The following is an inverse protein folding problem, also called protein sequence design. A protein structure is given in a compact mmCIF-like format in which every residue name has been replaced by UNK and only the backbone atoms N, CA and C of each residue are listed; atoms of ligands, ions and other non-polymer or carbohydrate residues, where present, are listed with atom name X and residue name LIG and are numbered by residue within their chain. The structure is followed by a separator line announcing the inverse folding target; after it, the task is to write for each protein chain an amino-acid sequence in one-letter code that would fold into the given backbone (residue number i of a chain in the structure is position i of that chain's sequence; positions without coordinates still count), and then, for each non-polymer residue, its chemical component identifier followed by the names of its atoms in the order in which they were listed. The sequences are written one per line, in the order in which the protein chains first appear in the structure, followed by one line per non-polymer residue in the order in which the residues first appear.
data_IF_356085822516
#
_entry.id   IF_356085822516
#
_cell.length_a   1.000
_cell.length_b   1.000
_cell.length_c   1.000
_cell.angle_alpha   90.00
_cell.angle_beta   90.00
_cell.angle_gamma   90.00
#
_symmetry.space_group_name_H-M   'P 1'
#
loop_
_entity.id
_entity.type
_entity.pdbx_description
1 polymer ?
#
# COMPACT_ATOMS: atom_id res chain seq x y z
N UNK A 1 32.08 -15.96 -4.83
CA UNK A 1 32.00 -16.84 -3.78
C UNK A 1 32.11 -16.32 -2.44
N UNK A 2 31.21 -15.90 -1.80
CA UNK A 2 31.10 -16.01 -0.49
C UNK A 2 30.06 -16.36 0.74
N UNK A 3 30.95 -17.42 1.65
CA UNK A 3 30.03 -18.16 2.18
C UNK A 3 28.59 -17.72 3.13
N UNK A 4 27.66 -18.51 3.29
CA UNK A 4 26.87 -18.41 4.47
C UNK A 4 26.92 -19.52 5.08
N UNK A 5 27.00 -18.52 6.58
CA UNK A 5 26.90 -19.60 7.73
C UNK A 5 25.97 -19.57 8.15
N UNK A 6 25.76 -20.87 8.67
CA UNK A 6 24.45 -21.33 9.77
C UNK A 6 25.31 -20.99 10.95
N UNK A 7 24.54 -20.65 12.04
CA UNK A 7 24.49 -21.42 13.16
C UNK A 7 23.14 -21.34 13.99
N UNK A 8 22.76 -22.56 14.60
CA UNK A 8 22.54 -22.48 15.36
C UNK A 8 22.56 -22.11 17.28
N UNK A 9 21.97 -21.91 18.27
CA UNK A 9 22.57 -21.53 20.05
C UNK A 9 21.00 -21.81 20.53
N UNK A 10 20.93 -22.95 21.48
CA UNK A 10 19.72 -23.03 21.93
C UNK A 10 19.75 -22.25 23.67
N UNK A 11 18.66 -22.11 23.79
CA UNK A 11 18.33 -21.05 25.27
C UNK A 11 19.63 -21.25 27.10
N UNK A 12 19.45 -20.13 27.57
CA UNK A 12 19.69 -20.47 28.82
C UNK A 12 19.05 -19.16 29.03
N UNK A 13 18.04 -18.99 30.12
CA UNK A 13 17.70 -17.66 30.91
C UNK A 13 18.75 -17.53 32.29
N UNK A 14 18.69 -15.90 32.22
CA UNK A 14 19.23 -15.46 33.69
C UNK A 14 18.88 -14.25 33.81
N UNK A 15 17.70 -14.49 34.75
CA UNK A 15 17.08 -12.97 35.44
C UNK A 15 17.80 -11.67 36.27
N UNK A 16 17.80 -10.62 35.58
CA UNK A 16 18.56 -9.47 36.74
C UNK A 16 17.91 -8.43 36.71
N UNK A 17 17.42 -8.11 38.09
CA UNK A 17 16.41 -6.89 38.05
C UNK A 17 17.27 -5.85 37.56
N UNK A 18 16.20 -4.64 37.23
CA UNK A 18 16.51 -3.31 36.86
C UNK A 18 15.07 -3.23 37.39
N UNK A 19 14.44 -2.16 38.68
CA UNK A 19 13.68 -1.74 38.95
C UNK A 19 13.59 -0.13 38.15
N UNK A 20 12.25 -0.23 37.67
CA UNK A 20 11.61 1.14 37.17
C UNK A 20 10.17 1.28 37.73
N UNK A 21 9.95 2.37 38.60
CA UNK A 21 8.89 2.79 38.63
C UNK A 21 7.77 3.53 37.69
N UNK A 22 7.05 2.78 37.65
CA UNK A 22 5.92 3.68 36.45
C UNK A 22 4.62 2.75 37.52
N UNK A 23 3.83 3.77 37.62
CA UNK A 23 2.94 3.61 37.69
C UNK A 23 1.57 2.33 37.10
N UNK A 24 1.20 1.75 38.06
CA UNK A 24 -0.12 0.32 37.92
C UNK A 24 -1.55 1.44 37.12
N UNK A 25 -1.38 0.93 35.90
CA UNK A 25 -2.43 0.12 35.52
C UNK A 25 -1.76 -0.73 34.25
N UNK A 26 -2.14 -1.66 33.99
CA UNK A 26 -1.46 -3.27 33.74
C UNK A 26 -2.56 -4.26 33.82
N UNK A 27 -3.08 -4.65 32.31
CA UNK A 27 -4.12 -5.83 31.96
C UNK A 27 -5.11 -6.27 31.79
N UNK A 28 -5.94 -6.00 31.55
CA UNK A 28 -6.76 -7.12 30.82
C UNK A 28 -6.92 -6.51 29.39
N UNK A 29 -5.56 -7.68 28.95
CA UNK A 29 -5.73 -8.18 27.47
C UNK A 29 -6.29 -9.45 27.71
N UNK A 30 -7.18 -10.06 27.85
CA UNK A 30 -7.27 -11.42 27.55
C UNK A 30 -7.81 -11.82 26.09
N UNK A 31 -7.43 -12.32 25.64
CA UNK A 31 -8.61 -13.01 24.85
C UNK A 31 -9.58 -13.80 25.01
N UNK A 32 -10.63 -13.15 25.28
CA UNK A 32 -12.01 -13.49 25.68
C UNK A 32 -12.90 -12.83 25.18
N UNK A 33 -13.76 -13.68 24.46
CA UNK A 33 -15.22 -13.05 24.06
C UNK A 33 -15.46 -11.96 24.84
N UNK A 34 -16.32 -10.82 24.15
CA UNK A 34 -17.32 -9.49 24.70
C UNK A 34 -18.31 -10.45 24.39
N UNK A 35 -18.81 -11.54 25.47
CA UNK A 35 -20.19 -12.38 25.95
C UNK A 35 -21.05 -11.41 26.80
N UNK A 36 -20.60 -10.03 27.45
CA UNK A 36 -21.26 -9.31 28.11
C UNK A 36 -22.45 -8.42 27.12
N UNK A 37 -22.00 -7.76 26.31
CA UNK A 37 -22.56 -7.00 25.17
C UNK A 37 -23.92 -7.27 24.48
N UNK A 38 -24.03 -8.60 23.95
CA UNK A 38 -24.61 -9.24 23.46
C UNK A 38 -25.84 -9.73 23.78
N UNK A 39 -26.02 -10.17 24.69
CA UNK A 39 -26.95 -11.44 25.81
C UNK A 39 -28.40 -10.92 25.25
N UNK A 40 -28.56 -11.35 24.05
CA UNK A 40 -30.46 -11.64 24.04
C UNK A 40 -30.84 -10.84 22.30
N UNK A 41 -29.77 -10.40 22.10
CA UNK A 41 -30.05 -9.65 20.33
C UNK A 41 -30.76 -10.20 20.02
N UNK A 42 -30.87 -9.40 18.62
CA UNK A 42 -32.44 -9.85 17.36
C UNK A 42 -32.32 -8.85 16.68
N UNK A 43 -32.78 -9.55 15.07
CA UNK A 43 -32.49 -8.22 14.18
C UNK A 43 -33.36 -6.91 14.94
N UNK A 44 -32.99 -5.76 14.48
CA UNK A 44 -34.29 -4.88 14.27
C UNK A 44 -35.40 -5.20 13.46
N UNK A 45 -36.55 -4.42 13.82
CA UNK A 45 -37.47 -4.70 12.95
C UNK A 45 -38.12 -4.12 11.92
N UNK A 46 -37.44 -3.00 11.79
CA UNK A 46 -37.49 -1.83 10.58
C UNK A 46 -36.36 -0.67 10.69
N UNK A 47 -36.50 0.24 10.11
CA UNK A 47 -35.46 1.53 10.14
C UNK A 47 -35.33 2.03 11.56
N UNK A 48 -36.34 2.52 11.95
CA UNK A 48 -36.73 3.25 13.00
C UNK A 48 -36.01 2.52 14.29
N UNK A 49 -36.37 1.28 14.63
CA UNK A 49 -35.75 0.67 15.55
C UNK A 49 -34.29 0.64 15.36
N UNK A 50 -33.26 0.84 13.88
CA UNK A 50 -32.17 0.90 14.32
C UNK A 50 -31.49 2.39 14.22
N UNK A 51 -32.19 3.09 14.02
CA UNK A 51 -32.11 4.64 14.14
C UNK A 51 -32.49 4.95 15.39
N UNK A 52 -33.08 4.08 16.04
CA UNK A 52 -33.28 5.07 17.81
C UNK A 52 -31.46 3.67 18.64
N UNK A 53 -31.01 3.56 17.90
CA UNK A 53 -30.33 2.57 18.78
C UNK A 53 -30.86 1.20 19.68
N UNK A 54 -29.95 0.73 19.63
CA UNK A 54 -29.83 -0.92 20.49
C UNK A 54 -28.43 -1.58 20.40
N UNK A 55 -28.81 -3.08 20.80
CA UNK A 55 -27.86 -4.10 20.38
C UNK A 55 -28.28 -4.99 19.85
N UNK A 56 -28.11 -5.36 18.08
CA UNK A 56 -28.48 -6.43 17.75
C UNK A 56 -27.32 -7.25 16.79
N UNK A 57 -28.44 -8.07 16.52
CA UNK A 57 -27.23 -9.44 15.64
C UNK A 57 -28.55 -10.61 14.96
N UNK A 58 -27.52 -11.14 14.10
CA UNK A 58 -28.35 -12.17 12.86
C UNK A 58 -28.27 -11.97 11.97
N UNK A 59 -28.92 -12.36 10.64
CA UNK A 59 -28.90 -12.21 9.47
C UNK A 59 -30.37 -11.54 9.41
N UNK A 60 -30.23 -9.77 9.13
CA UNK A 60 -31.48 -8.92 9.30
C UNK A 60 -31.16 -8.20 7.69
N UNK A 61 -32.22 -8.08 7.33
CA UNK A 61 -32.51 -7.26 5.87
C UNK A 61 -33.55 -5.80 6.46
N UNK A 62 -32.86 -4.51 6.50
CA UNK A 62 -33.69 -3.30 6.78
C UNK A 62 -33.85 -2.51 5.28
N UNK A 63 -34.92 -2.67 5.12
CA UNK A 63 -35.95 -2.07 3.69
C UNK A 63 -36.10 -0.71 4.63
N UNK A 64 -34.94 -0.12 3.73
CA UNK A 64 -35.56 1.30 3.70
C UNK A 64 -36.48 2.38 2.86
N UNK A 65 -36.92 3.36 3.31
CA UNK A 65 -37.90 4.42 1.96
C UNK A 65 -36.53 5.63 2.08
N UNK A 66 -35.95 5.52 2.33
CA UNK A 66 -34.84 6.80 2.26
C UNK A 66 -33.67 7.02 3.40
N UNK A 67 -33.09 7.80 3.34
CA UNK A 67 -31.49 7.88 4.28
C UNK A 67 -31.93 7.44 5.60
N UNK A 68 -31.46 6.45 6.20
CA UNK A 68 -31.62 6.24 7.94
C UNK A 68 -31.03 7.13 8.72
N UNK A 69 -31.63 7.93 9.48
CA UNK A 69 -31.15 8.74 10.50
C UNK A 69 -30.30 8.07 11.95
N UNK A 70 -28.78 7.42 12.29
CA UNK A 70 -28.79 6.74 13.29
C UNK A 70 -28.35 7.87 14.17
N UNK A 71 -29.07 8.18 15.11
CA UNK A 71 -29.33 9.52 16.26
C UNK A 71 -28.89 8.85 17.43
N UNK A 72 -28.69 7.39 17.67
CA UNK A 72 -28.21 7.06 19.12
C UNK A 72 -27.61 5.79 18.82
N UNK A 73 -26.66 5.22 19.88
CA UNK A 73 -25.51 4.23 19.66
C UNK A 73 -25.81 2.59 18.67
N UNK A 74 -25.97 2.29 17.91
CA UNK A 74 -26.20 1.08 17.81
C UNK A 74 -24.90 0.05 17.84
N UNK A 75 -25.47 -1.33 18.68
CA UNK A 75 -24.10 -2.17 18.60
C UNK A 75 -24.36 -3.63 17.75
N UNK A 76 -23.87 -3.47 16.77
CA UNK A 76 -23.76 -5.29 15.61
C UNK A 76 -22.93 -5.56 16.36
N UNK A 77 -23.53 -6.75 16.63
CA UNK A 77 -22.67 -7.94 17.56
C UNK A 77 -21.73 -9.42 16.77
N UNK A 78 -23.09 -9.50 15.54
CA UNK A 78 -22.48 -10.78 14.92
C UNK A 78 -23.59 -10.81 13.50
N UNK A 79 -23.14 -11.94 12.45
CA UNK A 79 -24.31 -11.81 11.20
C UNK A 79 -24.23 -11.07 10.42
N UNK A 80 -25.12 -11.16 9.33
CA UNK A 80 -25.48 -9.46 8.55
C UNK A 80 -26.05 -8.63 8.79
N UNK A 81 -26.44 -7.07 8.60
CA UNK A 81 -26.99 -6.42 8.33
C UNK A 81 -26.87 -5.85 6.84
N UNK A 82 -28.02 -5.92 6.36
CA UNK A 82 -28.44 -5.59 5.02
C UNK A 82 -29.16 -4.41 4.99
N UNK A 83 -28.78 -3.06 4.52
CA UNK A 83 -29.80 -1.86 4.49
C UNK A 83 -29.78 -2.33 3.43
N UNK A 84 -31.30 -1.70 2.48
CA UNK A 84 -31.68 -2.07 1.30
C UNK A 84 -32.79 -0.93 0.82
N UNK A 85 -32.63 -0.43 -0.34
CA UNK A 85 -34.17 0.13 -0.80
C UNK A 85 -33.49 1.69 -0.93
N UNK A 86 -34.65 2.19 -1.72
CA UNK A 86 -34.27 3.46 -2.79
C UNK A 86 -33.28 4.56 -1.63
N UNK A 87 -32.39 4.66 -2.17
CA UNK A 87 -31.51 5.76 -1.01
C UNK A 87 -31.12 4.94 -0.17
N UNK A 88 -30.46 4.51 0.06
CA UNK A 88 -30.26 3.35 1.41
C UNK A 88 -29.12 3.65 2.16
N UNK A 89 -28.73 4.91 1.79
CA UNK A 89 -28.20 5.93 2.66
C UNK A 89 -28.11 5.56 4.47
N UNK A 90 -26.56 5.80 4.69
CA UNK A 90 -26.63 6.06 6.30
C UNK A 90 -26.52 7.25 6.89
N UNK A 91 -27.07 7.94 7.45
CA UNK A 91 -26.36 8.79 8.53
C UNK A 91 -26.16 9.35 9.71
N UNK A 92 -24.85 8.82 10.39
CA UNK A 92 -24.23 8.63 11.82
C UNK A 92 -24.18 9.71 12.30
N UNK A 93 -25.13 9.77 13.39
CA UNK A 93 -24.58 11.23 14.71
C UNK A 93 -24.90 10.45 15.68
N UNK A 94 -24.40 9.51 15.98
CA UNK A 94 -23.82 9.06 17.36
C UNK A 94 -22.78 7.39 17.36
N UNK A 95 -22.68 6.27 17.87
CA UNK A 95 -21.91 5.39 17.48
C UNK A 95 -22.32 4.50 16.93
N UNK A 96 -21.67 3.96 16.06
CA UNK A 96 -21.94 2.60 15.19
C UNK A 96 -20.65 1.91 15.76
N UNK A 97 -21.35 0.35 16.36
CA UNK A 97 -20.65 -0.05 17.07
C UNK A 97 -20.65 -1.88 16.46
N UNK A 98 -19.30 -2.24 15.40
CA UNK A 98 -19.49 -3.28 14.67
C UNK A 98 -18.65 -4.06 15.68
N UNK A 99 -18.86 -4.92 16.51
CA UNK A 99 -18.30 -5.80 17.27
C UNK A 99 -17.21 -7.49 16.31
N UNK A 100 -17.91 -7.46 15.47
CA UNK A 100 -18.03 -8.74 14.70
C UNK A 100 -19.08 -8.86 13.59
N UNK A 101 -19.21 -9.88 12.47
CA UNK A 101 -20.19 -9.90 11.36
C UNK A 101 -19.86 -8.65 10.10
N UNK A 102 -21.08 -8.83 9.68
CA UNK A 102 -20.73 -7.56 8.41
C UNK A 102 -21.99 -6.69 8.41
N UNK A 103 -21.46 -5.24 8.28
CA UNK A 103 -23.17 -4.34 7.96
C UNK A 103 -22.36 -3.79 6.51
N UNK A 104 -23.92 -3.58 6.27
CA UNK A 104 -23.59 -3.56 4.29
C UNK A 104 -24.47 -3.02 3.97
N UNK A 105 -24.96 -1.68 3.09
CA UNK A 105 -25.96 -0.95 2.70
C UNK A 105 -25.96 -1.83 0.96
N UNK A 106 -26.79 -2.16 0.44
CA UNK A 106 -27.08 -2.92 -0.93
C UNK A 106 -28.29 -1.90 -1.56
N UNK A 107 -27.84 -0.95 -2.24
CA UNK A 107 -28.37 -0.02 -3.00
C UNK A 107 -28.56 0.09 -4.10
N UNK A 108 -28.18 -1.24 -4.98
CA UNK A 108 -27.89 -0.18 -6.58
C UNK A 108 -26.91 0.52 -6.54
N UNK A 109 -25.91 0.79 -6.15
CA UNK A 109 -24.88 1.85 -5.67
C UNK A 109 -24.98 3.27 -5.43
N UNK A 110 -25.79 3.08 -4.63
CA UNK A 110 -26.14 4.91 -4.19
C UNK A 110 -26.27 4.55 -2.37
N UNK A 111 -26.00 3.29 -1.94
CA UNK A 111 -25.56 3.13 -0.40
C UNK A 111 -24.72 4.04 -0.10
N UNK A 112 -24.84 4.89 0.22
CA UNK A 112 -23.89 5.87 1.43
C UNK A 112 -24.01 5.27 2.29
N UNK A 113 -22.31 5.44 2.99
CA UNK A 113 -22.10 5.79 4.79
C UNK A 113 -21.48 7.09 5.22
N UNK A 114 -22.48 7.87 5.63
CA UNK A 114 -22.58 9.12 6.15
C UNK A 114 -21.85 9.46 7.71
N UNK A 115 -20.54 9.72 8.20
CA UNK A 115 -20.21 9.42 8.99
C UNK A 115 -20.37 11.40 9.51
N UNK A 116 -20.90 11.31 10.47
CA UNK A 116 -21.68 13.22 10.59
C UNK A 116 -20.72 13.53 11.56
N UNK A 117 -20.77 14.62 12.07
CA UNK A 117 -20.44 15.57 13.22
C UNK A 117 -21.02 15.02 14.56
N UNK A 118 -20.04 14.41 15.66
CA UNK A 118 -20.32 13.95 16.65
C UNK A 118 -20.63 12.59 16.54
N UNK A 119 -20.42 11.43 15.00
CA UNK A 119 -20.27 10.38 14.69
C UNK A 119 -19.47 9.41 15.19
N UNK A 120 -19.36 8.51 15.48
CA UNK A 120 -17.97 7.30 15.64
C UNK A 120 -18.71 6.49 15.06
N UNK A 121 -17.68 5.91 13.86
CA UNK A 121 -17.65 4.18 14.04
C UNK A 121 -16.90 3.41 14.34
N UNK A 122 -17.02 2.57 15.07
CA UNK A 122 -16.03 1.88 15.23
C UNK A 122 -16.78 -0.04 14.81
N UNK A 123 -15.09 -0.42 14.12
CA UNK A 123 -15.39 -1.65 13.63
C UNK A 123 -14.70 -2.38 14.22
N UNK A 124 -14.61 -3.53 15.19
CA UNK A 124 -13.71 -3.84 16.06
C UNK A 124 -12.76 -5.77 15.02
N UNK A 125 -12.42 -6.03 15.74
CA UNK A 125 -11.60 -7.06 14.37
C UNK A 125 -12.40 -8.26 14.00
N UNK A 126 -12.81 -8.67 13.17
CA UNK A 126 -13.51 -9.75 12.56
C UNK A 126 -15.07 -8.91 12.28
N UNK A 127 -15.27 -7.57 12.65
CA UNK A 127 -16.36 -6.78 11.95
C UNK A 127 -15.76 -6.61 10.31
N UNK A 128 -17.13 -5.92 9.38
CA UNK A 128 -17.05 -5.31 8.48
C UNK A 128 -18.35 -4.11 8.00
N UNK A 129 -17.67 -3.34 7.43
CA UNK A 129 -18.39 -1.90 7.00
C UNK A 129 -18.40 -2.42 5.33
N UNK A 130 -19.41 -2.59 4.83
CA UNK A 130 -19.21 -2.37 3.23
C UNK A 130 -20.38 -1.41 2.64
N UNK A 131 -19.71 -0.36 2.23
CA UNK A 131 -20.46 0.61 1.30
C UNK A 131 -20.93 0.25 0.02
N UNK A 132 -22.15 0.06 -0.75
CA UNK A 132 -22.55 -0.01 -1.70
C UNK A 132 -21.75 0.80 -2.89
N UNK A 133 -21.89 2.15 -2.12
CA UNK A 133 -21.36 3.46 -2.76
C UNK A 133 -20.38 3.77 -2.24
N UNK A 134 -20.16 5.24 -1.29
CA UNK A 134 -19.34 5.75 -0.94
C UNK A 134 -19.35 5.87 1.03
N UNK A 135 -18.01 6.04 0.89
CA UNK A 135 -17.90 6.23 2.67
C UNK A 135 -17.73 7.65 2.68
N UNK A 136 -18.11 8.18 3.63
CA UNK A 136 -18.15 9.61 4.11
C UNK A 136 -17.73 9.83 5.48
N UNK A 137 -16.57 10.58 6.05
CA UNK A 137 -16.29 10.98 7.34
C UNK A 137 -16.31 12.92 7.11
N UNK A 138 -17.69 13.01 8.09
CA UNK A 138 -17.23 14.33 7.93
C UNK A 138 -17.03 15.26 8.58
N UNK A 139 -16.96 16.63 8.53
CA UNK A 139 -15.85 17.40 9.49
C UNK A 139 -16.72 17.24 11.25
N UNK A 140 -15.87 16.65 12.38
CA UNK A 140 -15.94 16.02 13.12
C UNK A 140 -16.96 14.71 13.94
N UNK A 141 -16.84 13.82 12.58
CA UNK A 141 -17.33 12.49 12.63
C UNK A 141 -15.76 12.07 13.00
N UNK A 142 -15.95 10.50 13.28
CA UNK A 142 -14.82 9.86 13.93
C UNK A 142 -14.77 7.94 12.96
N UNK A 143 -13.70 7.76 12.51
CA UNK A 143 -13.51 6.47 12.42
C UNK A 143 -12.46 5.61 12.97
N UNK A 144 -12.92 4.18 13.52
CA UNK A 144 -11.95 3.96 14.39
C UNK A 144 -12.01 1.89 13.63
N UNK A 145 -10.55 1.58 12.69
CA UNK A 145 -11.16 0.23 12.03
C UNK A 145 -9.22 -0.78 12.69
N UNK A 146 -10.75 -1.59 13.54
CA UNK A 146 -9.53 -2.93 13.98
C UNK A 146 -10.40 -4.10 12.75
N UNK A 147 -11.28 -4.30 12.55
CA UNK A 147 -11.66 -4.70 11.17
C UNK A 147 -11.78 -4.11 9.61
N UNK A 148 -12.90 -4.29 9.33
CA UNK A 148 -12.74 -3.93 7.59
C UNK A 148 -13.93 -2.62 7.16
N UNK A 149 -13.42 -1.56 6.70
CA UNK A 149 -14.36 -1.13 5.69
C UNK A 149 -14.28 -0.94 4.75
N UNK A 150 -15.16 -1.50 3.82
CA UNK A 150 -14.89 -1.08 2.44
C UNK A 150 -15.99 -0.06 1.73
N UNK A 151 -15.54 0.37 0.80
CA UNK A 151 -16.83 1.11 -0.37
C UNK A 151 -16.01 0.62 -1.84
N UNK A 152 -17.67 0.49 -2.34
CA UNK A 152 -17.54 0.29 -3.75
C UNK A 152 -17.56 1.13 -4.64
N UNK A 153 -16.70 2.18 -4.41
CA UNK A 153 -17.02 3.39 -4.78
C UNK A 153 -15.79 4.48 -3.86
N UNK A 154 -15.60 5.77 -3.99
CA UNK A 154 -14.71 6.44 -3.21
C UNK A 154 -14.72 6.79 -1.85
N UNK A 155 -13.69 6.91 -0.81
CA UNK A 155 -14.12 7.25 0.41
C UNK A 155 -13.12 8.49 0.54
N UNK A 156 -14.15 9.19 1.33
CA UNK A 156 -13.76 11.01 2.22
C UNK A 156 -13.64 10.96 3.46
N UNK A 157 -12.45 11.39 3.69
CA UNK A 157 -11.81 11.94 5.37
C UNK A 157 -11.99 13.65 4.90
N UNK A 158 -13.22 14.22 5.29
CA UNK A 158 -12.78 15.62 4.90
C UNK A 158 -12.43 16.10 6.22
N UNK A 159 -12.13 17.62 6.20
CA UNK A 159 -11.21 18.55 6.79
C UNK A 159 -12.21 18.31 8.27
N UNK A 160 -11.21 18.14 9.55
CA UNK A 160 -11.84 18.31 10.54
C UNK A 160 -12.26 16.92 11.00
N UNK A 161 -12.57 16.00 10.79
CA UNK A 161 -12.35 14.67 10.34
C UNK A 161 -11.61 13.68 11.16
N UNK A 162 -11.65 12.75 11.45
CA UNK A 162 -10.36 11.61 12.34
C UNK A 162 -11.03 10.84 11.93
N UNK A 163 -9.83 9.30 11.22
CA UNK A 163 -9.52 7.94 10.91
C UNK A 163 -8.79 7.65 11.52
N UNK A 164 -8.51 5.85 12.28
CA UNK A 164 -7.76 5.52 12.73
C UNK A 164 -7.65 4.17 12.58
N UNK A 165 -6.79 3.51 12.08
CA UNK A 165 -6.69 1.81 11.41
C UNK A 165 -5.76 1.58 12.38
N UNK A 166 -6.28 0.68 13.21
CA UNK A 166 -5.04 0.07 13.77
C UNK A 166 -4.96 -1.58 13.50
N UNK A 167 -3.85 -2.48 13.52
CA UNK A 167 -2.84 -3.14 13.35
C UNK A 167 -3.80 -4.05 12.63
N UNK A 168 -4.67 -4.13 12.58
CA UNK A 168 -5.65 -5.67 11.99
C UNK A 168 -6.62 -4.80 10.81
N UNK A 169 -6.87 -3.30 11.11
CA UNK A 169 -7.61 -2.90 10.31
C UNK A 169 -7.37 -2.70 8.72
N UNK A 170 -8.11 -2.84 8.42
CA UNK A 170 -8.23 -2.61 6.41
C UNK A 170 -9.35 -1.22 5.78
N UNK A 171 -8.65 -0.20 5.72
CA UNK A 171 -9.54 0.79 4.75
C UNK A 171 -9.66 0.21 2.94
N UNK A 172 -10.62 0.05 2.37
CA UNK A 172 -10.51 -0.11 1.29
C UNK A 172 -11.81 0.63 0.07
N UNK A 173 -11.26 1.46 -0.58
CA UNK A 173 -12.18 1.31 -1.96
C UNK A 173 -11.40 0.00 -3.57
N UNK A 174 -12.47 -0.11 -3.19
CA UNK A 174 -12.39 -1.55 -3.80
C UNK A 174 -12.77 -1.75 -5.36
N UNK A 175 -12.94 -0.67 -5.85
CA UNK A 175 -12.94 -0.53 -7.74
C UNK A 175 -11.76 0.28 -7.90
N UNK A 176 -11.77 -0.01 -9.46
CA UNK A 176 -10.88 0.41 -10.87
C UNK A 176 -11.17 1.84 -10.70
N UNK A 177 -10.64 2.98 -10.39
CA UNK A 177 -11.00 4.19 -10.32
C UNK A 177 -11.36 4.97 -9.06
N UNK A 178 -11.60 3.66 -7.66
CA UNK A 178 -12.24 4.17 -6.45
C UNK A 178 -11.10 4.76 -5.72
N UNK A 179 -11.33 5.93 -5.20
CA UNK A 179 -10.29 6.81 -4.20
C UNK A 179 -10.24 6.85 -3.07
N UNK A 180 -9.28 7.16 -2.55
CA UNK A 180 -9.72 7.87 -1.06
C UNK A 180 -8.90 9.41 -1.05
N UNK A 181 -10.06 10.12 -0.51
CA UNK A 181 -9.32 11.97 -0.26
C UNK A 181 -9.22 11.83 1.14
N UNK A 182 -7.94 12.42 1.52
CA UNK A 182 -7.84 12.81 3.30
C UNK A 182 -7.17 14.16 3.31
N UNK A 183 -8.73 14.78 3.45
CA UNK A 183 -8.21 16.16 4.22
C UNK A 183 -8.61 16.57 5.47
N UNK A 184 -8.94 15.61 6.09
CA UNK A 184 -8.99 15.44 7.78
C UNK A 184 -7.40 14.57 8.03
N UNK A 185 -7.68 14.06 9.02
CA UNK A 185 -6.32 13.06 9.72
C UNK A 185 -6.23 11.54 9.46
N UNK A 186 -5.92 11.11 8.88
CA UNK A 186 -5.90 9.14 8.51
C UNK A 186 -4.68 9.15 9.58
N UNK A 187 -4.71 8.26 10.30
CA UNK A 187 -3.38 7.65 10.86
C UNK A 187 -3.75 5.98 11.04
N UNK A 188 -2.62 5.12 10.67
CA UNK A 188 -2.79 3.89 9.94
C UNK A 188 -1.74 3.11 10.93
N UNK A 189 -1.96 2.71 12.18
CA UNK A 189 -1.26 2.37 13.12
C UNK A 189 -0.99 0.35 12.74
N UNK A 190 -0.36 0.43 11.81
CA UNK A 190 0.26 -0.79 11.25
C UNK A 190 -1.04 -1.99 10.48
N UNK A 191 -2.02 -1.35 10.18
CA UNK A 191 -3.33 -1.57 9.32
C UNK A 191 -3.09 -1.85 7.92
N UNK A 192 -3.94 -1.55 6.65
CA UNK A 192 -3.66 -1.63 5.60
C UNK A 192 -4.80 -0.89 4.85
N UNK A 193 -3.88 0.41 4.20
CA UNK A 193 -5.24 1.23 3.18
C UNK A 193 -4.81 1.24 1.83
N UNK A 194 -6.23 0.77 1.32
CA UNK A 194 -5.77 0.49 -0.47
C UNK A 194 -6.94 1.57 -1.28
N UNK A 195 -6.83 1.82 -1.85
CA UNK A 195 -7.58 2.59 -3.52
C UNK A 195 -6.96 3.04 -4.29
N UNK A 196 -7.41 3.31 -5.53
CA UNK A 196 -6.75 3.49 -7.07
C UNK A 196 -5.90 4.48 -6.74
N UNK A 197 -6.73 6.10 -6.79
CA UNK A 197 -5.33 7.23 -6.01
C UNK A 197 -5.78 7.16 -4.56
N UNK A 198 -4.73 7.37 -3.46
CA UNK A 198 -5.24 8.46 -2.45
C UNK A 198 -4.33 9.34 -2.35
N UNK A 199 -5.31 10.46 -2.06
CA UNK A 199 -5.24 12.10 -2.13
C UNK A 199 -4.79 12.95 -0.89
N UNK A 200 -3.81 13.36 -1.10
CA UNK A 200 -4.10 13.59 0.67
C UNK A 200 -3.25 15.62 1.03
N UNK A 201 -4.59 16.22 1.30
CA UNK A 201 -4.50 17.59 1.16
C UNK A 201 -4.73 18.29 2.80
N UNK A 202 -4.89 17.43 3.91
CA UNK A 202 -5.29 17.09 5.39
C UNK A 202 -3.69 16.14 5.64
N UNK A 203 -3.97 15.49 6.87
CA UNK A 203 -2.52 14.54 7.21
C UNK A 203 -2.61 13.22 7.47
N UNK A 204 -1.85 12.25 6.64
CA UNK A 204 -1.41 11.05 6.62
C UNK A 204 -0.58 10.50 7.31
N UNK A 205 -0.53 9.47 8.35
CA UNK A 205 0.67 8.82 8.90
C UNK A 205 0.44 7.43 9.18
N UNK A 206 1.72 7.19 8.47
CA UNK A 206 1.39 5.28 8.26
C UNK A 206 2.67 4.72 9.05
N UNK A 207 2.53 3.68 9.76
CA UNK A 207 3.33 2.44 10.40
C UNK A 207 2.80 1.51 9.70
N UNK A 208 1.98 1.22 8.89
CA UNK A 208 1.14 -0.17 8.60
C UNK A 208 1.38 0.24 6.66
N UNK A 209 0.42 -0.56 5.77
CA UNK A 209 0.95 -0.90 4.59
C UNK A 209 -0.36 0.01 3.88
N UNK A 210 0.02 0.91 3.06
CA UNK A 210 -0.60 2.04 2.00
C UNK A 210 -0.47 1.55 0.35
N UNK A 211 -1.30 1.23 -0.18
CA UNK A 211 -1.12 0.64 -1.79
C UNK A 211 -1.90 0.92 -2.65
N UNK A 212 -1.79 1.48 -3.51
CA UNK A 212 -2.13 2.74 -4.57
C UNK A 212 -2.47 2.18 -5.55
N UNK A 213 -3.56 1.60 -6.29
CA UNK A 213 -3.87 1.44 -7.97
C UNK A 213 -2.81 1.62 -9.19
N UNK A 214 -2.99 3.72 -9.01
CA UNK A 214 -2.10 4.02 -9.43
C UNK A 214 -1.59 4.96 -8.52
N UNK A 215 -2.05 6.38 -8.44
CA UNK A 215 -1.38 7.02 -7.95
C UNK A 215 -1.13 7.50 -6.34
N UNK A 216 0.01 7.64 -5.88
CA UNK A 216 -0.43 8.47 -4.47
C UNK A 216 -0.10 10.18 -4.23
N UNK A 217 -1.07 10.73 -4.13
CA UNK A 217 -0.59 12.31 -3.88
C UNK A 217 -0.66 13.23 -2.59
N UNK A 218 -0.20 13.62 -2.87
CA UNK A 218 0.55 14.88 -1.34
C UNK A 218 -0.04 16.47 -1.95
N UNK A 219 -1.12 16.47 -1.72
CA UNK A 219 -1.37 18.47 -2.69
C UNK A 219 -1.84 19.02 -1.42
N UNK A 220 -0.28 19.48 -1.16
CA UNK A 220 -0.55 21.13 0.19
C UNK A 220 -0.73 20.21 1.80
N UNK A 221 -1.19 18.51 1.53
CA UNK A 221 -1.12 17.97 2.94
C UNK A 221 0.18 17.40 3.69
N UNK A 222 0.15 16.66 4.22
CA UNK A 222 1.17 16.00 4.99
C UNK A 222 1.19 14.31 4.97
N UNK A 223 1.96 13.85 4.08
CA UNK A 223 2.29 12.12 4.52
C UNK A 223 3.33 11.82 4.82
N UNK A 224 3.38 10.93 5.92
CA UNK A 224 4.11 10.35 6.93
C UNK A 224 4.18 8.80 6.38
N UNK A 225 5.53 8.29 5.77
CA UNK A 225 5.35 6.73 6.54
C UNK A 225 6.73 6.23 7.17
N UNK A 226 6.25 6.20 8.30
CA UNK A 226 6.76 5.48 9.62
C UNK A 226 7.70 4.78 9.80
N UNK A 227 8.05 4.13 10.80
CA UNK A 227 9.19 2.76 10.96
C UNK A 227 7.95 1.36 10.72
N UNK A 228 8.03 0.24 10.33
CA UNK A 228 7.52 -0.40 10.15
C UNK A 228 6.27 -0.18 8.83
N UNK A 229 6.02 0.39 8.46
CA UNK A 229 4.71 1.09 7.16
C UNK A 229 5.73 1.05 5.98
N UNK A 230 4.82 0.64 4.84
CA UNK A 230 5.24 0.53 3.77
C UNK A 230 4.24 1.21 2.51
N UNK A 231 4.83 2.34 1.76
CA UNK A 231 3.93 3.00 0.98
C UNK A 231 3.88 2.12 -0.71
N UNK A 232 3.56 1.32 -1.35
CA UNK A 232 3.79 0.58 -2.87
C UNK A 232 2.79 1.41 -3.31
N UNK A 233 2.93 2.32 -4.76
CA UNK A 233 2.25 2.51 -6.08
C UNK A 233 1.87 1.67 -7.06
N UNK A 234 0.71 2.08 -7.40
CA UNK A 234 0.67 1.04 -9.14
C UNK A 234 1.55 2.01 -10.30
N UNK A 235 1.55 3.45 -9.61
CA UNK A 235 2.11 4.58 -10.81
C UNK A 235 3.05 5.62 -9.84
N UNK A 236 2.89 6.30 -10.36
CA UNK A 236 3.19 7.37 -9.57
C UNK A 236 3.31 8.25 -7.97
N UNK A 237 4.51 8.72 -7.31
CA UNK A 237 4.33 9.51 -6.22
C UNK A 237 4.20 10.85 -6.93
N UNK A 238 3.54 11.72 -6.35
CA UNK A 238 2.98 13.05 -6.69
C UNK A 238 3.19 13.93 -5.93
N UNK A 239 3.94 14.98 -5.41
CA UNK A 239 3.77 15.77 -4.04
C UNK A 239 3.70 17.44 -5.08
N UNK A 240 2.56 18.08 -4.62
CA UNK A 240 2.20 19.42 -5.54
C UNK A 240 1.72 20.62 -4.03
N UNK A 241 1.31 21.72 -4.42
CA UNK A 241 0.67 22.40 -3.47
C UNK A 241 0.90 23.04 -2.63
N UNK A 242 2.60 22.59 -2.31
CA UNK A 242 3.74 22.61 -0.97
C UNK A 242 3.37 21.77 0.31
N UNK A 243 2.65 20.23 -0.28
CA UNK A 243 2.53 18.80 0.52
C UNK A 243 3.98 18.72 1.04
N UNK A 244 3.80 17.98 1.85
CA UNK A 244 4.94 17.48 2.70
C UNK A 244 4.99 15.46 2.49
N UNK A 245 5.81 15.33 2.29
CA UNK A 245 6.11 13.45 1.70
C UNK A 245 7.32 13.64 2.84
N UNK A 246 6.91 12.58 4.27
CA UNK A 246 8.08 12.21 4.28
C UNK A 246 8.21 10.49 4.74
N UNK A 247 9.44 10.48 4.62
CA UNK A 247 9.83 8.26 5.21
C UNK A 247 10.72 8.38 6.40
N UNK A 248 10.45 8.29 6.96
CA UNK A 248 10.75 7.73 8.32
C UNK A 248 12.16 6.80 8.10
N UNK A 249 12.71 6.80 9.20
CA UNK A 249 13.82 5.61 9.60
C UNK A 249 12.80 4.11 9.78
N UNK A 250 13.34 3.22 8.96
CA UNK A 250 12.44 1.84 8.92
C UNK A 250 11.21 1.91 8.41
N UNK A 251 10.72 3.02 7.89
CA UNK A 251 9.68 2.75 6.37
C UNK A 251 10.61 2.19 5.18
N UNK A 252 8.85 1.72 4.32
CA UNK A 252 9.63 1.38 2.92
C UNK A 252 8.45 2.50 2.37
N UNK A 253 9.41 2.61 0.83
CA UNK A 253 8.94 2.91 -0.45
C UNK A 253 8.96 2.84 -1.85
N UNK A 254 8.04 2.00 -1.93
CA UNK A 254 7.98 1.65 -3.78
C UNK A 254 7.64 2.12 -4.74
N UNK A 255 7.53 3.12 -5.23
CA UNK A 255 6.81 3.75 -6.52
C UNK A 255 7.20 2.71 -7.74
N UNK A 256 6.46 2.84 -8.49
CA UNK A 256 6.42 1.82 -9.50
C UNK A 256 6.47 2.80 -10.99
N UNK A 257 6.10 4.26 -11.25
CA UNK A 257 6.89 4.82 -11.68
C UNK A 257 7.34 6.00 -11.54
N UNK A 258 6.94 6.93 -11.51
CA UNK A 258 7.71 8.41 -11.32
C UNK A 258 7.14 8.78 -10.11
N UNK A 259 8.20 9.39 -9.50
CA UNK A 259 8.29 11.10 -8.52
C UNK A 259 8.19 12.03 -9.06
N UNK A 260 7.27 13.13 -8.75
CA UNK A 260 7.11 14.30 -9.09
C UNK A 260 7.06 15.25 -8.19
N UNK A 261 7.95 15.91 -7.90
CA UNK A 261 7.43 16.95 -6.98
C UNK A 261 7.34 18.05 -7.56
N UNK A 262 6.45 19.17 -7.73
CA UNK A 262 6.14 20.05 -8.86
C UNK A 262 5.39 21.29 -7.71
N UNK A 263 5.14 22.97 -8.20
CA UNK A 263 4.64 23.95 -7.30
C UNK A 263 3.39 23.62 -7.88
N UNK A 264 2.82 23.68 -8.82
CA UNK A 264 1.15 23.63 -9.52
C UNK A 264 0.88 22.21 -9.73
N UNK A 265 -0.11 22.08 -8.56
CA UNK A 265 -1.25 20.74 -8.76
C UNK A 265 -2.29 21.17 -9.75
N UNK A 266 -2.98 20.32 -10.02
CA UNK A 266 -3.83 20.05 -11.31
C UNK A 266 -5.29 21.49 -11.01
N UNK A 267 -5.00 21.97 -9.41
CA UNK A 267 -6.01 22.50 -8.97
C UNK A 267 -5.27 23.59 -7.93
N UNK A 268 -5.69 25.06 -8.40
CA UNK A 268 -5.31 26.37 -7.85
C UNK A 268 -4.50 26.66 -7.06
N UNK A 269 -2.75 26.92 -7.59
CA UNK A 269 -1.76 27.36 -7.35
C UNK A 269 -2.04 28.14 -6.09
N UNK A 270 -1.10 27.99 -4.89
CA UNK A 270 0.01 28.82 -4.13
C UNK A 270 1.18 28.09 -4.50
N UNK A 271 1.96 29.56 -4.60
CA UNK A 271 3.10 29.29 -4.54
C UNK A 271 4.29 28.41 -3.86
N UNK A 272 3.79 27.36 -3.14
CA UNK A 272 4.22 26.82 -1.58
C UNK A 272 5.39 25.89 -2.41
N UNK A 273 6.17 25.61 -1.53
CA UNK A 273 7.76 24.33 -2.17
C UNK A 273 6.98 23.02 -1.05
N UNK A 274 6.47 22.26 -2.32
CA UNK A 274 6.75 21.00 -1.29
C UNK A 274 7.91 20.47 -0.75
N UNK A 275 7.54 19.42 -0.28
CA UNK A 275 8.76 18.42 -0.03
C UNK A 275 9.15 17.07 0.67
N UNK A 276 10.14 16.56 0.09
CA UNK A 276 9.88 15.28 0.21
C UNK A 276 11.56 15.07 1.42
N UNK A 277 11.27 14.17 2.32
CA UNK A 277 12.18 14.13 3.65
C UNK A 277 12.50 12.69 3.55
N UNK A 278 13.45 12.10 2.96
CA UNK A 278 14.19 10.77 3.28
C UNK A 278 14.96 10.61 4.14
N UNK A 279 14.75 9.75 4.85
CA UNK A 279 15.85 9.20 6.37
C UNK A 279 15.69 7.75 6.13
N UNK A 280 15.40 6.66 4.96
CA UNK A 280 15.67 5.55 4.58
C UNK A 280 15.77 5.27 3.24
N UNK A 281 15.95 4.27 2.67
CA UNK A 281 15.64 3.97 1.32
C UNK A 281 14.10 4.31 0.28
N UNK A 282 14.17 5.15 -0.32
CA UNK A 282 13.10 4.94 -1.83
C UNK A 282 13.52 4.66 -2.71
N UNK A 283 12.84 3.59 -3.27
CA UNK A 283 13.10 2.89 -4.72
C UNK A 283 12.14 3.92 -5.73
N UNK A 284 12.41 4.44 -6.79
CA UNK A 284 11.64 4.75 -7.96
C UNK A 284 11.71 3.95 -9.25
N UNK A 285 10.77 3.54 -9.74
CA UNK A 285 10.75 2.63 -11.70
C UNK A 285 10.58 3.24 -12.26
N UNK A 286 10.46 4.65 -12.29
CA UNK A 286 10.98 5.53 -13.79
C UNK A 286 12.00 6.51 -12.94
N UNK A 287 11.28 7.63 -13.50
CA UNK A 287 11.84 9.24 -12.90
C UNK A 287 12.08 9.88 -11.83
N UNK A 288 12.81 10.09 -11.19
CA UNK A 288 12.17 11.02 -10.03
C UNK A 288 12.36 12.60 -10.43
N UNK A 289 11.87 13.30 -10.51
CA UNK A 289 11.85 14.59 -10.96
C UNK A 289 10.93 15.91 -9.90
N UNK A 290 12.39 17.02 -9.55
CA UNK A 290 11.48 18.14 -9.35
C UNK A 290 11.59 19.01 -10.27
N UNK A 291 10.80 19.51 -10.11
CA UNK A 291 10.11 20.32 -11.18
C UNK A 291 8.99 21.73 -10.27
N UNK A 292 10.43 22.78 -9.91
CA UNK A 292 9.80 23.61 -8.92
C UNK A 292 10.54 25.02 -9.64
N UNK A 293 9.20 25.75 -9.56
CA UNK A 293 8.89 27.60 -10.03
C UNK A 293 9.84 28.16 -9.20
N UNK A 294 10.76 28.14 -7.95
CA UNK A 294 11.05 28.34 -6.50
C UNK A 294 12.24 27.72 -6.07
N UNK A 295 13.02 28.16 -5.49
CA UNK A 295 14.45 27.79 -4.96
C UNK A 295 14.83 26.85 -3.97
N UNK A 296 13.31 26.72 -3.56
CA UNK A 296 13.09 25.98 -1.58
C UNK A 296 12.57 24.85 -1.54
N UNK A 297 12.26 24.11 -2.86
CA UNK A 297 11.42 23.16 -2.88
C UNK A 297 12.69 22.26 -2.90
N UNK A 298 12.36 21.11 -2.00
CA UNK A 298 13.99 20.60 -1.35
C UNK A 298 13.35 18.85 -1.06
N UNK A 299 14.43 17.97 -1.97
CA UNK A 299 14.47 16.53 -1.44
C UNK A 299 15.46 16.43 -0.81
N UNK A 300 15.19 16.22 1.12
CA UNK A 300 15.93 16.57 2.06
C UNK A 300 16.15 15.12 2.62
N UNK A 301 17.81 15.03 3.07
CA UNK A 301 18.13 13.43 3.67
C UNK A 301 18.14 13.62 5.65
N UNK A 302 17.80 12.56 6.05
CA UNK A 302 17.83 12.41 7.60
C UNK A 302 19.66 12.13 7.70
N UNK A 303 20.50 12.27 6.74
CA UNK A 303 21.59 11.48 7.10
C UNK A 303 22.18 10.29 6.49
N UNK A 304 20.86 9.16 6.14
CA UNK A 304 21.39 8.00 5.89
C UNK A 304 20.41 7.66 4.76
N UNK A 305 19.10 8.29 4.79
CA UNK A 305 18.20 8.21 3.13
C UNK A 305 18.42 8.48 1.88
N UNK A 306 18.19 7.76 1.05
CA UNK A 306 18.97 7.17 0.00
C UNK A 306 17.54 7.07 -1.18
N UNK A 307 17.71 8.01 -2.44
CA UNK A 307 16.60 7.59 -3.34
C UNK A 307 17.33 6.91 -4.40
N UNK A 308 16.95 5.82 -4.90
CA UNK A 308 17.17 4.83 -6.36
C UNK A 308 16.24 5.16 -6.90
N UNK A 309 16.79 5.63 -8.47
CA UNK A 309 15.50 5.89 -9.30
C UNK A 309 16.40 4.82 -10.11
N UNK A 310 15.13 4.50 -11.33
CA UNK A 310 15.49 3.76 -12.58
C UNK A 310 15.39 4.62 -13.66
N UNK A 311 14.80 5.94 -13.87
CA UNK A 311 14.76 6.74 -14.76
C UNK A 311 15.66 7.41 -14.52
N UNK A 312 15.59 8.66 -14.89
CA UNK A 312 16.07 10.18 -15.12
C UNK A 312 15.91 10.89 -13.04
N UNK A 313 17.11 11.52 -13.24
CA UNK A 313 16.51 12.47 -11.67
C UNK A 313 17.05 13.52 -12.24
N UNK A 314 15.93 14.51 -12.59
CA UNK A 314 16.02 15.63 -12.78
C UNK A 314 15.53 16.62 -12.34
N UNK A 315 16.52 18.13 -12.21
CA UNK A 315 16.01 19.40 -11.11
C UNK A 315 15.90 20.34 -11.67
N UNK A 316 15.12 20.76 -12.07
CA UNK A 316 15.35 22.39 -12.39
C UNK A 316 16.69 23.62 -12.19
N UNK A 317 16.44 23.23 -10.78
CA UNK A 317 18.09 24.30 -10.08
C UNK A 317 19.28 23.58 -9.83
N UNK A 318 19.19 22.49 -10.52
CA UNK A 318 20.70 21.98 -10.38
C UNK A 318 20.58 20.55 -11.03
N UNK A 319 21.76 20.20 -12.00
CA UNK A 319 21.79 19.27 -12.31
C UNK A 319 22.39 17.51 -11.71
N UNK A 320 22.19 17.78 -10.63
CA UNK A 320 22.29 16.63 -9.17
C UNK A 320 21.63 17.21 -8.33
N UNK A 321 21.02 16.15 -7.07
CA UNK A 321 20.23 16.05 -5.99
C UNK A 321 20.85 17.23 -4.95
N UNK A 322 21.27 18.52 -5.82
CA UNK A 322 21.93 19.33 -4.70
C UNK A 322 21.04 20.15 -3.57
N UNK A 323 20.07 19.65 -2.68
CA UNK A 323 18.79 20.99 -2.31
C UNK A 323 19.64 21.65 -1.21
N UNK A 324 19.72 22.97 -2.01
CA UNK A 324 19.90 23.90 -1.26
C UNK A 324 18.82 24.33 -0.07
N UNK A 325 19.30 24.26 1.17
CA UNK A 325 18.28 24.53 2.23
C UNK A 325 18.19 23.54 3.56
N UNK A 326 18.67 22.03 2.48
CA UNK A 326 18.21 20.76 4.01
C UNK A 326 19.20 20.75 5.22
N UNK A 327 18.28 20.67 6.31
CA UNK A 327 18.70 21.03 8.13
C UNK A 327 18.80 19.26 7.94
N UNK A 328 20.37 18.59 7.35
CA UNK A 328 21.13 17.10 7.18
C UNK A 328 22.03 17.36 6.06
N UNK A 329 22.08 18.10 5.26
CA UNK A 329 23.01 17.76 3.79
C UNK A 329 21.90 17.09 2.79
N UNK A 330 21.73 16.82 1.50
CA UNK A 330 21.46 16.48 0.34
C UNK A 330 20.86 14.72 0.59
N UNK A 331 20.43 14.51 0.25
CA UNK A 331 20.05 12.61 -0.20
C UNK A 331 20.79 12.52 -1.00
N UNK A 332 21.90 11.21 -0.97
CA UNK A 332 22.23 10.81 -2.63
C UNK A 332 21.19 10.08 -3.19
N UNK A 333 21.22 11.04 -4.53
CA UNK A 333 19.96 10.00 -5.67
C UNK A 333 21.25 9.47 -6.63
N UNK A 334 21.23 8.18 -6.99
CA UNK A 334 21.41 7.56 -7.79
C UNK A 334 20.56 7.21 -9.04
N UNK A 335 21.00 7.14 -10.29
CA UNK A 335 20.16 6.67 -11.08
C UNK A 335 20.51 4.94 -11.18
N UNK A 336 20.16 4.01 -10.96
CA UNK A 336 20.36 2.87 -11.66
C UNK A 336 19.54 2.17 -12.28
N UNK A 337 20.44 2.05 -13.58
CA UNK A 337 19.88 0.61 -14.26
C UNK A 337 19.66 -0.71 -13.16
N UNK A 338 18.62 -0.75 -12.73
CA UNK A 338 18.72 -2.25 -12.46
C UNK A 338 18.64 -3.20 -13.47
N UNK A 339 19.33 -4.64 -13.02
CA UNK A 339 19.30 -5.49 -14.10
C UNK A 339 17.57 -6.29 -13.77
N UNK A 340 17.33 -6.84 -14.87
CA UNK A 340 16.13 -8.11 -15.14
C UNK A 340 16.08 -8.85 -13.27
N UNK A 341 14.83 -8.62 -12.95
CA UNK A 341 14.60 -9.57 -11.83
C UNK A 341 14.21 -10.88 -11.86
N UNK A 342 15.21 -11.59 -11.72
CA UNK A 342 14.76 -13.49 -12.24
C UNK A 342 13.68 -13.77 -11.32
N UNK A 343 12.87 -14.70 -11.76
CA UNK A 343 11.79 -15.24 -10.37
C UNK A 343 12.50 -16.94 -10.56
N UNK A 344 13.01 -17.58 -11.87
CA UNK A 344 13.65 -18.85 -12.04
C UNK A 344 14.39 -19.03 -13.20
N UNK A 345 14.94 -20.08 -13.37
CA UNK A 345 15.51 -20.43 -14.37
C UNK A 345 15.94 -22.03 -14.40
N UNK A 346 15.50 -22.96 -15.05
CA UNK A 346 15.38 -24.47 -14.53
C UNK A 346 15.96 -24.98 -16.27
N UNK A 347 16.47 -26.02 -16.17
CA UNK A 347 16.87 -27.04 -17.37
C UNK A 347 16.18 -28.82 -17.04
N UNK A 348 15.66 -29.32 -17.79
CA UNK A 348 15.34 -30.71 -17.79
C UNK A 348 14.98 -31.35 -19.08
N UNK A 349 16.15 -32.35 -19.08
CA UNK A 349 16.19 -33.25 -19.88
C UNK A 349 14.59 -34.25 -20.32
N UNK A 350 14.43 -34.15 -21.33
CA UNK A 350 13.10 -34.46 -22.12
C UNK A 350 13.16 -35.88 -22.46
N UNK A 351 12.36 -36.50 -22.36
CA UNK A 351 11.93 -38.33 -23.32
C UNK A 351 12.33 -38.37 -24.28
N UNK A 352 12.87 -37.31 -25.39
CA UNK A 352 13.65 -37.36 -26.64
C UNK A 352 15.09 -37.24 -26.58
N UNK A 353 16.24 -36.94 -25.31
CA UNK A 353 17.34 -37.05 -25.16
C UNK A 353 17.78 -35.69 -25.49
N UNK A 354 16.37 -34.55 -25.37
CA UNK A 354 16.78 -33.23 -25.77
C UNK A 354 17.06 -32.14 -24.23
N UNK A 355 17.57 -31.20 -23.83
CA UNK A 355 16.80 -30.57 -22.85
C UNK A 355 16.21 -29.39 -23.17
N UNK A 356 15.00 -28.73 -22.11
CA UNK A 356 14.55 -27.99 -22.36
C UNK A 356 14.82 -27.07 -21.42
N UNK A 357 14.81 -25.86 -21.74
CA UNK A 357 15.26 -24.52 -20.92
C UNK A 357 13.68 -24.03 -20.33
N UNK A 358 13.24 -23.28 -19.78
CA UNK A 358 12.60 -22.62 -18.58
C UNK A 358 12.89 -21.53 -17.71
N UNK A 359 12.64 -20.10 -18.01
CA UNK A 359 12.94 -19.43 -16.77
C UNK A 359 11.39 -18.34 -16.94
N UNK A 360 11.45 -17.81 -16.22
CA UNK A 360 10.77 -16.26 -15.29
C UNK A 360 11.43 -15.30 -15.16
N UNK A 361 11.03 -13.74 -16.06
CA UNK A 361 11.34 -12.90 -15.13
C UNK A 361 10.15 -12.29 -14.37
N UNK A 362 9.78 -11.21 -13.26
CA UNK A 362 8.82 -10.71 -12.84
C UNK A 362 9.06 -9.30 -13.50
N UNK A 363 10.23 -8.49 -14.10
CA UNK A 363 9.76 -7.30 -14.81
C UNK A 363 11.03 -7.58 -15.90
N UNK A 364 10.50 -6.65 -16.55
CA UNK A 364 12.19 -6.68 -17.98
C UNK A 364 11.91 -4.81 -18.41
N UNK A 365 12.96 -4.20 -18.15
CA UNK A 365 13.29 -2.78 -18.32
C UNK A 365 14.56 -2.64 -19.70
N UNK A 366 14.27 -2.26 -20.78
CA UNK A 366 15.19 -2.76 -21.82
C UNK A 366 15.88 -3.53 -22.45
N UNK A 367 15.22 -4.69 -22.06
CA UNK A 367 15.35 -5.83 -22.29
C UNK A 367 15.48 -6.16 -24.00
N UNK A 368 16.13 -6.50 -24.91
CA UNK A 368 16.40 -6.99 -26.22
C UNK A 368 16.24 -8.39 -25.85
N UNK A 369 16.91 -9.29 -24.88
CA UNK A 369 16.55 -10.67 -25.00
C UNK A 369 17.68 -11.53 -24.10
N UNK A 370 17.40 -12.88 -23.98
CA UNK A 370 18.44 -13.39 -23.81
C UNK A 370 19.55 -14.51 -24.46
N UNK A 371 20.78 -14.39 -24.35
CA UNK A 371 21.92 -15.44 -25.33
C UNK A 371 21.76 -16.86 -24.01
N UNK A 372 21.57 -17.73 -24.95
CA UNK A 372 22.01 -18.94 -24.35
C UNK A 372 23.00 -19.50 -24.02
N UNK A 373 23.37 -19.98 -23.62
CA UNK A 373 25.01 -20.32 -23.33
C UNK A 373 24.90 -21.46 -22.70
N UNK A 374 25.63 -22.65 -23.36
CA UNK A 374 25.76 -23.98 -23.02
C UNK A 374 27.56 -24.40 -23.45
N UNK A 375 27.85 -24.98 -21.73
CA UNK A 375 28.61 -25.81 -21.76
C UNK A 375 28.43 -27.15 -21.70
N UNK A 376 29.68 -27.77 -22.46
CA UNK A 376 30.23 -29.50 -22.85
C UNK A 376 31.22 -30.24 -21.75
N UNK A 377 30.78 -30.78 -20.79
CA UNK A 377 31.78 -31.28 -19.69
C UNK A 377 32.84 -30.47 -19.15
N UNK A 378 32.92 -29.47 -19.81
CA UNK A 378 34.40 -28.20 -19.59
C UNK A 378 34.39 -26.83 -18.88
N UNK A 379 32.88 -26.91 -18.42
CA UNK A 379 32.40 -25.23 -18.24
C UNK A 379 32.55 -24.19 -19.68
N UNK A 380 33.42 -24.52 -20.49
CA UNK A 380 33.53 -23.52 -21.63
C UNK A 380 32.11 -23.07 -22.62
N UNK A 381 31.63 -22.45 -21.69
CA UNK A 381 30.23 -21.74 -22.69
C UNK A 381 30.20 -20.94 -23.71
N UNK A 382 29.54 -21.83 -24.85
CA UNK A 382 29.52 -21.03 -25.99
C UNK A 382 28.31 -20.66 -26.12
N UNK A 383 27.69 -19.52 -27.12
CA UNK A 383 26.15 -19.43 -27.37
C UNK A 383 25.33 -20.51 -28.42
N UNK A 384 24.37 -20.89 -28.16
CA UNK A 384 23.69 -21.34 -28.67
C UNK A 384 22.61 -20.98 -29.76
N UNK A 385 22.08 -20.04 -28.99
CA UNK A 385 20.83 -19.35 -29.37
C UNK A 385 20.09 -17.68 -28.64
N UNK A 386 19.57 -17.44 -29.03
CA UNK A 386 19.13 -15.85 -28.73
C UNK A 386 17.89 -16.00 -28.87
N UNK A 387 17.11 -15.67 -27.38
CA UNK A 387 15.62 -15.29 -27.41
C UNK A 387 15.01 -14.07 -27.13
N UNK A 388 14.60 -13.45 -27.94
CA UNK A 388 13.99 -11.92 -27.87
C UNK A 388 13.49 -11.53 -26.80
N UNK A 389 13.46 -10.94 -26.17
CA UNK A 389 12.72 -10.63 -24.83
C UNK A 389 11.41 -9.40 -25.35
N UNK A 390 11.16 -8.88 -24.03
CA UNK A 390 9.70 -7.98 -24.46
C UNK A 390 9.99 -6.70 -24.32
N UNK A 391 11.62 -6.05 -24.58
CA UNK A 391 11.36 -4.89 -24.45
C UNK A 391 11.59 -4.60 -22.57
N UNK A 392 10.18 -3.80 -22.88
CA UNK A 392 9.52 -3.57 -21.25
C UNK A 392 8.37 -4.33 -20.91
N UNK A 393 8.74 -4.75 -19.70
CA UNK A 393 7.08 -5.54 -19.09
C UNK A 393 7.29 -5.43 -17.80
N UNK A 394 6.36 -4.71 -17.29
CA UNK A 394 6.10 -4.69 -15.57
C UNK A 394 5.07 -6.06 -15.28
N UNK A 395 5.22 -6.97 -16.17
CA UNK A 395 4.46 -8.54 -16.28
C UNK A 395 5.07 -9.57 -15.49
N UNK A 396 5.17 -10.62 -15.19
CA UNK A 396 5.54 -11.57 -15.40
C UNK A 396 5.57 -12.59 -16.82
N UNK A 397 7.11 -12.56 -17.19
CA UNK A 397 7.23 -13.30 -18.42
C UNK A 397 7.98 -14.66 -18.50
N UNK A 398 7.46 -15.64 -19.10
CA UNK A 398 7.42 -16.95 -18.95
C UNK A 398 7.81 -17.66 -20.40
N UNK A 399 9.65 -17.76 -20.51
CA UNK A 399 10.31 -18.33 -21.48
C UNK A 399 10.70 -20.15 -21.62
N UNK A 400 10.67 -20.45 -22.92
CA UNK A 400 11.29 -21.95 -23.11
C UNK A 400 11.88 -21.77 -24.09
N UNK A 401 12.92 -22.77 -24.03
CA UNK A 401 13.62 -22.94 -25.28
C UNK A 401 14.05 -24.53 -25.23
N UNK A 402 14.33 -25.30 -26.40
CA UNK A 402 14.16 -26.68 -26.65
C UNK A 402 15.78 -26.75 -27.29
N UNK A 403 16.54 -27.28 -26.38
CA UNK A 403 17.92 -27.48 -27.03
C UNK A 403 18.28 -29.42 -27.68
N UNK A 404 18.34 -29.42 -28.81
CA UNK A 404 17.98 -30.50 -29.31
C UNK A 404 19.23 -31.33 -29.86
N UNK A 405 19.02 -32.81 -30.54
CA UNK A 405 20.69 -33.11 -31.09
C UNK A 405 21.97 -33.40 -30.46
N UNK A 406 21.68 -33.55 -29.15
CA UNK A 406 22.46 -33.44 -27.80
C UNK A 406 23.51 -35.00 -28.70
N UNK A 407 24.52 -34.99 -27.69
CA UNK A 407 25.04 -36.14 -27.39
C UNK A 407 24.95 -36.84 -26.10
N UNK A 408 25.38 -37.80 -25.69
CA UNK A 408 25.47 -38.38 -24.28
C UNK A 408 26.18 -37.81 -23.30
N UNK A 409 25.86 -36.99 -22.50
CA UNK A 409 26.86 -36.43 -21.72
C UNK A 409 26.06 -34.94 -20.42
N UNK A 410 26.93 -34.43 -19.89
CA UNK A 410 26.40 -33.35 -18.59
C UNK A 410 26.59 -31.98 -19.44
N UNK A 411 25.37 -31.30 -19.70
CA UNK A 411 25.68 -29.66 -20.15
C UNK A 411 25.04 -28.71 -18.87
N UNK A 412 25.82 -28.08 -18.62
CA UNK A 412 25.67 -26.43 -18.02
C UNK A 412 24.96 -25.66 -18.96
N UNK A 413 24.22 -24.92 -18.93
CA UNK A 413 23.06 -23.72 -19.13
C UNK A 413 23.52 -22.62 -18.44
N UNK A 414 23.16 -21.38 -19.04
CA UNK A 414 23.05 -20.21 -18.09
C UNK A 414 22.76 -19.27 -19.19
N UNK A 415 21.40 -18.61 -18.93
CA UNK A 415 21.17 -17.36 -19.93
C UNK A 415 21.67 -16.05 -19.33
N UNK A 416 22.66 -15.12 -20.50
CA UNK A 416 22.85 -13.86 -20.43
C UNK A 416 21.64 -13.29 -21.43
N UNK A 417 21.59 -12.54 -20.18
CA UNK A 417 20.12 -11.26 -20.64
C UNK A 417 21.50 -9.72 -21.05
N UNK A 418 20.73 -9.56 -22.34
CA UNK A 418 21.39 -8.24 -22.78
C UNK A 418 20.39 -7.12 -22.82
N UNK A 419 20.57 -5.91 -22.22
CA UNK A 419 19.43 -4.55 -22.97
C UNK A 419 19.87 -4.01 -24.68
N UNK A 420 19.09 -3.45 -25.10
CA UNK A 420 19.35 -2.47 -26.26
C UNK A 420 20.76 -1.64 -26.04
N UNK A 421 21.06 -1.56 -25.11
CA UNK A 421 22.31 -0.61 -24.75
C UNK A 421 23.46 -1.15 -25.02
N UNK A 422 23.56 -2.61 -24.54
CA UNK A 422 24.19 -3.35 -24.76
C UNK A 422 24.55 -3.86 -22.98
N UNK A 423 23.83 -3.77 -22.32
CA UNK A 423 24.75 -3.95 -21.15
C UNK A 423 23.82 -5.86 -20.76
N UNK A 424 24.60 -6.14 -19.62
CA UNK A 424 24.40 -7.55 -19.98
C UNK A 424 24.62 -8.06 -18.40
N UNK A 425 23.67 -9.00 -17.96
CA UNK A 425 23.73 -10.01 -16.71
C UNK A 425 23.90 -11.54 -16.91
N UNK A 426 24.06 -12.43 -15.95
CA UNK A 426 24.32 -13.67 -16.37
C UNK A 426 23.28 -14.37 -15.24
N UNK A 427 22.46 -15.37 -15.25
CA UNK A 427 21.76 -16.35 -14.75
C UNK A 427 22.26 -17.20 -13.51
#
# INVERSE_FOLDING_TARGET
MYFVPFSFVEMKQTMSSVRALFALTCLLVLSGFVFGQCGGCGCPANETDLANGGTFCGNCNVAVGGTINITAKVTWCSGTLNITGNNGDVNLSDTFHILGGTVQTQDNNDGDFDILSGGVLIVESGGTLSADDEIFVRSGGEMILNGTASSDNDIFIYSGATATIGSTGLLQATGNGDNIFVQGSLSNNGGTITGDNIEVTGTLTSSGDIITGTDFIVDGGSATIQSGGSLTTGDDLKVYGGGDFTLEFGGNVNITDNVINNTTGTGSGTSSTGTILICDTMFVGGDFTIDNTTPNSSACGCGTGVIIALGSITDNESPQCDFAGCVGGGVPCTSATLPVKWLSFDAMVTEEDNVRLSWKTASEINNKGFYIERAFNNLDFSQVDFVIGNGNSRAERSYTYLDANLNAGTYYYRLKQVDFDGAFEYS
#
